data_IF_252652401079
#
_entry.id   IF_252652401079
#
_cell.length_a   1.000
_cell.length_b   1.000
_cell.length_c   1.000
_cell.angle_alpha   90.00
_cell.angle_beta   90.00
_cell.angle_gamma   90.00
#
_symmetry.space_group_name_H-M   'P 1'
#
loop_
_entity.id
_entity.type
_entity.pdbx_description
1 polymer ?
#
# COMPACT_ATOMS: atom_id res chain seq x y z
N UNK A 1 9.88 3.17 4.91
CA UNK A 1 8.41 2.40 4.71
C UNK A 1 7.77 2.65 3.72
N UNK A 2 6.40 2.07 3.61
CA UNK A 2 5.71 2.39 3.14
C UNK A 2 4.43 2.97 3.27
N UNK A 3 3.62 3.55 2.16
CA UNK A 3 2.57 4.62 3.08
C UNK A 3 0.91 3.71 2.69
N UNK A 4 0.75 2.78 2.21
CA UNK A 4 -0.44 2.27 1.49
C UNK A 4 -1.19 2.26 2.40
N UNK A 5 -1.23 2.59 3.98
CA UNK A 5 -2.08 2.69 4.61
C UNK A 5 -3.05 4.13 4.31
N UNK A 6 -1.69 5.38 4.56
CA UNK A 6 -2.40 6.69 4.11
C UNK A 6 -3.26 6.93 2.44
N UNK A 7 -2.88 6.04 1.59
CA UNK A 7 -3.36 5.92 0.28
C UNK A 7 -4.77 4.83 0.45
N UNK A 8 -4.86 4.50 1.22
CA UNK A 8 -5.98 3.54 1.31
C UNK A 8 -6.85 4.53 2.39
N UNK A 9 -6.64 5.46 3.38
CA UNK A 9 -7.62 6.73 3.66
C UNK A 9 -7.96 7.26 3.12
N UNK A 10 -7.23 8.37 2.45
CA UNK A 10 -7.12 9.13 1.50
C UNK A 10 -8.31 9.23 0.56
N UNK A 11 -8.03 7.57 -0.29
CA UNK A 11 -9.08 7.46 -0.99
C UNK A 11 -10.53 6.61 -0.51
N UNK A 12 -10.57 6.47 0.66
CA UNK A 12 -11.79 6.25 1.29
C UNK A 12 -12.14 4.54 1.21
N UNK A 13 -10.69 3.63 1.31
CA UNK A 13 -10.61 2.45 0.14
C UNK A 13 -11.19 1.16 1.74
N UNK A 14 -11.36 0.59 1.28
CA UNK A 14 -11.45 -0.83 3.03
C UNK A 14 -10.42 -1.62 2.58
N UNK A 15 -9.53 -2.02 3.50
CA UNK A 15 -8.18 -2.85 3.24
C UNK A 15 -9.29 -4.81 2.78
N UNK A 16 -10.53 -4.49 2.98
CA UNK A 16 -11.15 -5.84 2.87
C UNK A 16 -11.37 -5.74 1.56
N UNK A 17 -11.42 -4.96 0.61
CA UNK A 17 -11.74 -4.50 -0.41
C UNK A 17 -10.47 -4.72 -1.58
N UNK A 18 -8.95 -3.97 -1.00
CA UNK A 18 -7.79 -4.52 -0.75
C UNK A 18 -7.49 -5.57 -1.52
N UNK A 19 -7.85 -6.60 -0.23
CA UNK A 19 -7.47 -7.95 -0.21
C UNK A 19 -7.86 -9.02 -1.38
N UNK A 20 -9.50 -8.53 -1.56
CA UNK A 20 -10.42 -9.29 -2.86
C UNK A 20 -9.63 -8.98 -4.13
N UNK A 21 -9.33 -7.56 -4.61
CA UNK A 21 -8.81 -7.27 -5.76
C UNK A 21 -7.50 -7.56 -5.68
N UNK A 22 -6.58 -7.78 -5.20
CA UNK A 22 -5.60 -8.50 -4.89
C UNK A 22 -5.35 -10.05 -4.20
N UNK A 23 -6.36 -10.61 -4.67
CA UNK A 23 -6.31 -12.17 -4.30
C UNK A 23 -5.60 -12.33 -3.26
N UNK A 24 -5.99 -11.64 -2.67
CA UNK A 24 -5.22 -11.77 -0.73
C UNK A 24 -5.68 -12.09 0.13
N UNK A 25 -5.24 -12.97 1.57
CA UNK A 25 -5.89 -12.78 2.72
C UNK A 25 -5.63 -11.34 3.55
N UNK A 26 -6.74 -11.34 3.96
CA UNK A 26 -7.06 -9.89 4.62
C UNK A 26 -5.89 -9.66 5.46
N UNK A 27 -5.24 -10.63 6.30
CA UNK A 27 -4.41 -11.10 6.97
C UNK A 27 -2.44 -10.43 6.75
N UNK A 28 -2.59 -10.97 4.92
CA UNK A 28 -1.79 -10.39 4.81
C UNK A 28 -1.49 -8.66 4.03
N UNK A 29 -2.90 -8.65 3.57
CA UNK A 29 -2.72 -7.13 3.28
C UNK A 29 -2.59 -5.83 4.62
N UNK A 30 -3.43 -6.58 5.45
CA UNK A 30 -3.13 -5.64 7.02
C UNK A 30 -1.60 -6.06 7.30
N UNK A 31 -1.15 -6.65 7.01
CA UNK A 31 0.51 -7.06 7.26
C UNK A 31 1.09 -5.92 6.55
N UNK A 32 1.07 -5.67 5.32
CA UNK A 32 1.42 -4.38 4.43
C UNK A 32 0.85 -3.43 4.51
N UNK A 33 0.02 -2.85 5.10
CA UNK A 33 -0.86 -1.75 6.06
C UNK A 33 -0.25 -1.36 7.19
N UNK A 34 -0.21 -2.20 8.13
CA UNK A 34 0.79 -2.15 9.05
C UNK A 34 1.86 -2.24 9.00
N UNK A 35 2.93 -2.01 8.00
CA UNK A 35 3.99 -1.87 7.84
C UNK A 35 4.66 -3.27 8.09
N UNK A 36 4.01 -4.00 9.20
CA UNK A 36 4.91 -5.30 9.92
C UNK A 36 5.74 -6.61 8.48
N UNK A 37 5.24 -6.72 7.45
CA UNK A 37 5.19 -7.22 6.42
C UNK A 37 5.80 -6.46 5.60
N UNK A 38 7.11 -6.20 4.31
CA UNK A 38 6.36 -5.20 3.29
C UNK A 38 6.32 -6.24 2.24
N UNK A 39 5.56 -5.69 1.21
CA UNK A 39 5.15 -6.47 -0.25
C UNK A 39 6.15 -6.68 -1.03
N UNK A 40 5.97 -7.18 -1.95
CA UNK A 40 6.98 -7.57 -2.89
C UNK A 40 6.72 -6.17 -4.04
N UNK A 41 7.97 -5.85 -4.77
CA UNK A 41 7.53 -4.96 -6.27
C UNK A 41 6.40 -5.62 -6.65
N UNK A 42 6.34 -6.43 -7.19
CA UNK A 42 5.32 -7.30 -8.19
C UNK A 42 3.60 -6.31 -7.51
N UNK A 43 3.93 -7.03 -5.98
CA UNK A 43 2.65 -7.17 -4.89
C UNK A 43 1.98 -5.64 -5.10
N UNK A 44 3.51 -4.40 -5.05
CA UNK A 44 3.27 -2.78 -4.80
C UNK A 44 2.84 -2.09 -6.08
N UNK A 45 2.81 -3.27 -7.07
CA UNK A 45 2.68 -2.31 -8.96
C UNK A 45 1.32 -2.91 -8.73
N UNK A 46 0.79 -4.04 -8.29
CA UNK A 46 -0.58 -4.27 -8.17
C UNK A 46 -1.40 -3.54 -7.31
N UNK A 47 -1.23 -2.90 -6.44
CA UNK A 47 -1.55 -2.15 -5.29
C UNK A 47 -2.01 -1.10 -5.95
N UNK A 48 -0.66 -0.01 -6.53
CA UNK A 48 -0.59 1.13 -7.07
C UNK A 48 -1.59 0.78 -8.64
N UNK A 49 -1.78 0.02 -9.56
CA UNK A 49 -2.80 0.19 -10.47
C UNK A 49 -3.58 -0.24 -10.21
N UNK A 50 -4.10 -1.00 -9.00
CA UNK A 50 -5.64 -0.95 -8.35
C UNK A 50 -6.52 0.16 -7.70
N UNK A 51 -4.87 0.78 -6.96
CA UNK A 51 -5.71 2.48 -6.65
C UNK A 51 -5.46 3.28 -7.22
N UNK A 52 -5.10 3.28 -8.39
CA UNK A 52 -4.72 4.19 -9.90
C UNK A 52 -4.01 5.29 -8.91
N UNK A 53 -2.64 4.65 -8.52
CA UNK A 53 -1.73 6.00 -8.30
C UNK A 53 -0.68 5.91 -8.36
N UNK A 54 0.52 5.98 -8.53
CA UNK A 54 2.24 5.81 -8.85
C UNK A 54 3.01 4.87 -7.69
N UNK A 55 3.36 4.00 -8.18
CA UNK A 55 4.14 3.67 -7.26
C UNK A 55 4.95 4.34 -6.01
N UNK A 56 5.74 5.26 -6.89
CA UNK A 56 5.90 6.21 -5.57
C UNK A 56 5.34 7.17 -4.46
N UNK A 57 4.25 7.22 -4.73
CA UNK A 57 3.25 7.39 -3.76
C UNK A 57 3.18 6.20 -2.05
N UNK A 58 2.98 5.11 -3.14
CA UNK A 58 2.95 3.81 -1.73
C UNK A 58 4.54 3.80 -0.78
N UNK A 59 5.69 4.99 -1.33
CA UNK A 59 6.82 4.73 -0.56
C UNK A 59 6.84 6.29 0.24
N UNK A 60 7.40 5.82 1.60
CA UNK A 60 8.02 6.97 1.85
C UNK A 60 9.13 7.38 1.22
N UNK A 61 9.42 8.57 1.22
CA UNK A 61 10.42 9.44 0.73
C UNK A 61 11.39 10.09 1.83
N UNK A 62 12.54 8.99 1.87
CA UNK A 62 13.23 9.14 2.57
C UNK A 62 14.36 10.55 2.86
N UNK A 63 14.51 11.14 1.61
CA UNK A 63 15.00 12.32 0.99
C UNK A 63 14.40 13.70 2.18
N UNK A 64 12.94 13.48 1.95
CA UNK A 64 12.74 14.44 2.75
C UNK A 64 13.03 14.80 3.69
N UNK A 65 14.12 13.99 4.56
CA UNK A 65 14.32 14.76 6.05
C UNK A 65 15.85 15.63 5.61
N UNK A 66 15.62 16.99 5.12
CA UNK A 66 16.92 17.88 4.95
C UNK A 66 16.41 19.25 5.02
N UNK A 67 15.99 19.70 6.08
CA UNK A 67 15.03 20.65 6.89
C UNK A 67 15.11 21.25 8.07
#
# INVERSE_FOLDING_TARGET
MNRIKEVLEEKGIKQTWLAEQLNKSYNMVNGYVQNRQQPRLEVLFEIAKILDVDVADLLVDHKKRSK
#
